data_IF_850110790244
#
_entry.id   IF_850110790244
#
_cell.length_a   1.000
_cell.length_b   1.000
_cell.length_c   1.000
_cell.angle_alpha   90.00
_cell.angle_beta   90.00
_cell.angle_gamma   90.00
#
_symmetry.space_group_name_H-M   'P 1'
#
loop_
_entity.id
_entity.type
_entity.pdbx_description
1 polymer ?
#
# COMPACT_ATOMS: atom_id res chain seq x y z
N UNK A 1 0.44 -1.62 -0.22
CA UNK A 1 -0.13 -0.98 -0.51
C UNK A 1 -1.21 -2.38 -1.09
N UNK A 2 -2.85 -2.16 -0.46
CA UNK A 2 -3.16 -3.22 -0.94
C UNK A 2 -4.96 -3.17 -0.79
N UNK A 3 -5.57 -3.26 -1.84
CA UNK A 3 -7.07 -3.32 -1.63
C UNK A 3 -7.73 -4.27 -0.60
N UNK A 4 -9.20 -3.94 -0.22
CA UNK A 4 -9.79 -4.78 0.46
C UNK A 4 -10.51 -5.32 0.10
N UNK A 5 -11.43 -5.21 -0.76
CA UNK A 5 -11.91 -6.32 -1.93
C UNK A 5 -11.56 -6.97 -2.90
N UNK A 6 -9.53 -7.13 -2.23
CA UNK A 6 -9.35 -7.55 -3.33
C UNK A 6 -9.82 -9.98 -3.15
N UNK A 7 -9.81 -9.95 -4.17
CA UNK A 7 -10.33 -11.48 -4.03
C UNK A 7 -9.16 -12.26 -4.61
N UNK A 8 -7.91 -12.25 -4.95
CA UNK A 8 -7.05 -12.63 -5.63
C UNK A 8 -5.28 -13.09 -4.26
N UNK A 9 -5.42 -11.65 -3.90
CA UNK A 9 -4.44 -11.53 -2.37
C UNK A 9 -5.85 -11.23 -1.11
N UNK A 10 -5.91 -11.60 0.03
CA UNK A 10 -6.70 -11.14 1.44
C UNK A 10 -5.82 -10.09 2.07
N UNK A 11 -6.39 -9.28 2.01
CA UNK A 11 -5.26 -7.51 2.81
C UNK A 11 -5.27 -7.98 4.53
N UNK A 12 -5.69 -9.39 4.93
CA UNK A 12 -5.43 -9.81 6.18
C UNK A 12 -3.43 -10.13 6.11
N UNK A 13 -3.16 -10.71 5.16
CA UNK A 13 -1.99 -10.93 4.59
C UNK A 13 -1.24 -9.50 4.57
N UNK A 14 -1.47 -8.80 4.29
CA UNK A 14 -0.85 -7.63 4.07
C UNK A 14 -0.60 -6.97 5.46
N UNK A 15 -1.78 -7.09 6.57
CA UNK A 15 -1.90 -6.59 7.79
C UNK A 15 -0.92 -7.68 8.67
N UNK A 16 -1.08 -9.25 8.40
CA UNK A 16 0.32 -9.88 9.20
C UNK A 16 1.72 -9.52 8.65
N UNK A 17 1.79 -9.25 7.64
CA UNK A 17 3.24 -9.32 6.91
C UNK A 17 3.99 -7.66 7.89
N UNK A 18 2.86 -6.93 7.97
CA UNK A 18 2.87 -5.16 8.51
C UNK A 18 3.26 -5.69 9.67
N UNK A 19 2.72 -6.54 10.55
CA UNK A 19 2.69 -6.60 11.86
C UNK A 19 4.26 -7.75 11.83
N UNK A 20 4.65 -8.15 11.56
CA UNK A 20 5.57 -9.35 11.58
C UNK A 20 7.11 -9.06 11.19
N UNK A 21 7.19 -8.32 9.86
CA UNK A 21 8.52 -7.91 9.65
C UNK A 21 9.31 -7.22 10.35
N UNK A 22 10.61 -7.43 10.14
CA UNK A 22 11.72 -7.23 11.22
C UNK A 22 11.96 -5.33 11.07
N UNK A 23 11.49 -5.29 10.74
CA UNK A 23 12.22 -3.58 9.42
C UNK A 23 11.11 -2.48 10.24
N UNK A 24 11.67 -1.37 11.55
CA UNK A 24 11.33 -0.48 11.93
C UNK A 24 10.81 0.68 10.71
N UNK A 25 11.34 0.97 9.60
CA UNK A 25 10.52 1.52 8.90
C UNK A 25 9.63 0.94 7.48
N UNK A 26 8.58 1.17 7.71
CA UNK A 26 7.42 0.47 6.65
C UNK A 26 5.92 1.36 6.91
N UNK A 27 5.29 1.46 6.12
CA UNK A 27 4.05 1.66 6.03
C UNK A 27 3.40 0.74 4.90
N UNK A 28 1.97 0.21 6.09
CA UNK A 28 0.50 -0.28 5.02
C UNK A 28 -0.60 0.68 5.24
N UNK A 29 -0.49 1.03 3.87
CA UNK A 29 -2.34 1.74 3.47
C UNK A 29 -2.81 0.46 3.01
N UNK A 30 -4.42 0.59 3.17
CA UNK A 30 -5.14 -0.13 2.85
C UNK A 30 -6.12 0.70 2.32
N UNK A 31 -6.59 0.08 1.42
CA UNK A 31 -7.78 0.98 0.51
C UNK A 31 -9.31 0.40 0.24
N UNK A 32 -10.10 0.93 0.68
CA UNK A 32 -11.52 0.19 0.68
C UNK A 32 -12.04 0.05 -0.49
N UNK A 33 -12.82 -1.02 -0.60
CA UNK A 33 -13.17 -1.79 -2.14
C UNK A 33 -12.41 -1.52 -2.97
N UNK A 34 -11.24 -1.17 -3.45
CA UNK A 34 -10.90 -1.52 -4.41
C UNK A 34 -10.15 -2.80 -4.22
N UNK A 35 -9.54 -3.67 -5.74
CA UNK A 35 -9.18 -5.13 -5.86
C UNK A 35 -7.64 -5.18 -6.07
N UNK A 36 -7.35 -6.50 -6.81
CA UNK A 36 -5.79 -6.58 -6.26
C UNK A 36 -5.05 -4.89 -6.63
N UNK A 37 -5.49 -4.65 -8.16
CA UNK A 37 -4.38 -4.18 -8.88
C UNK A 37 -4.77 -2.36 -8.99
N UNK A 38 -4.62 -2.17 -7.32
CA UNK A 38 -5.04 -0.79 -6.96
C UNK A 38 -4.46 0.49 -7.87
N UNK A 39 -3.36 0.13 -8.88
CA UNK A 39 -2.89 1.58 -9.77
C UNK A 39 -3.53 1.47 -10.85
N UNK A 40 -4.20 0.60 -10.88
CA UNK A 40 -5.30 0.28 -12.15
C UNK A 40 -6.99 0.36 -11.94
N UNK A 41 -7.27 0.85 -11.14
CA UNK A 41 -8.53 1.19 -10.50
C UNK A 41 -9.10 2.71 -10.48
N UNK A 42 -10.04 3.16 -10.43
CA UNK A 42 -10.55 4.73 -11.16
C UNK A 42 -9.76 5.51 -9.77
N UNK A 43 -9.40 5.01 -8.82
CA UNK A 43 -8.68 5.79 -8.03
C UNK A 43 -7.24 5.82 -8.08
N UNK A 44 -6.57 5.21 -9.26
CA UNK A 44 -5.30 4.85 -9.33
C UNK A 44 -4.51 6.64 -8.75
N UNK A 45 -4.68 7.61 -9.02
CA UNK A 45 -4.45 8.90 -8.85
C UNK A 45 -4.28 8.85 -7.54
N UNK A 46 -4.69 8.61 -6.51
CA UNK A 46 -4.35 9.27 -5.07
C UNK A 46 -3.28 7.87 -4.79
N UNK A 47 -3.77 6.60 -5.12
CA UNK A 47 -2.96 5.22 -4.91
C UNK A 47 -1.37 5.78 -5.67
N UNK A 48 -0.72 6.36 -6.59
CA UNK A 48 -0.07 6.72 -7.17
C UNK A 48 0.83 7.70 -6.57
N UNK A 49 -0.26 9.13 -6.07
CA UNK A 49 0.22 9.92 -5.23
C UNK A 49 0.82 9.70 -3.93
N UNK A 50 0.13 8.65 -3.11
CA UNK A 50 0.40 8.03 -1.92
C UNK A 50 1.44 7.38 -2.22
N UNK A 51 2.09 6.58 -2.95
CA UNK A 51 3.50 5.69 -3.28
C UNK A 51 4.30 6.96 -3.43
N UNK A 52 4.35 8.11 -3.90
CA UNK A 52 4.95 9.07 -4.70
C UNK A 52 5.33 9.70 -3.11
N UNK A 53 4.31 10.47 -2.59
CA UNK A 53 4.73 10.96 -0.99
C UNK A 53 5.55 10.00 -0.22
N UNK A 54 5.08 8.53 -0.02
CA UNK A 54 5.96 7.95 0.44
C UNK A 54 7.18 8.16 0.22
N UNK A 55 7.32 7.96 -1.27
CA UNK A 55 9.31 8.10 -2.21
C UNK A 55 9.52 9.03 -1.50
N UNK A 56 9.60 10.48 -1.42
CA UNK A 56 9.96 11.33 -1.30
C UNK A 56 9.96 12.08 0.56
N UNK A 57 9.29 11.08 1.32
CA UNK A 57 9.36 11.65 2.45
C UNK A 57 10.63 10.21 3.14
N UNK A 58 11.10 9.39 2.16
CA UNK A 58 12.11 8.30 2.50
C UNK A 58 13.59 8.60 1.91
N UNK A 59 13.55 9.75 0.87
CA UNK A 59 14.83 9.87 0.14
C UNK A 59 15.54 10.57 0.79
N UNK A 60 16.78 10.18 0.94
CA UNK A 60 18.05 10.50 1.70
C UNK A 60 18.17 12.26 1.28
N UNK A 61 18.64 13.01 1.78
CA UNK A 61 18.85 14.40 1.28
C UNK A 61 20.32 14.29 0.54
N UNK A 62 20.32 14.67 -0.69
CA UNK A 62 21.33 14.48 -1.42
C UNK A 62 22.98 15.00 -0.41
#
# INVERSE_FOLDING_TARGET
LQGTADKLSSYQGAELLFRTAPTPDKTLKLYEGLYHEVLSEPEREEVVADVLNWLSAHEQPA
#
